data_IF_982408025631
#
_entry.id   IF_982408025631
#
_cell.length_a   1.000
_cell.length_b   1.000
_cell.length_c   1.000
_cell.angle_alpha   90.00
_cell.angle_beta   90.00
_cell.angle_gamma   90.00
#
_symmetry.space_group_name_H-M   'P 1'
#
loop_
_entity.id
_entity.type
_entity.pdbx_description
1 polymer ?
#
# COMPACT_ATOMS: atom_id res chain seq x y z
N UNK A 1 -8.72 5.72 -9.24
CA UNK A 1 -9.83 5.50 -8.31
C UNK A 1 -11.09 5.65 -9.63
N UNK A 2 -11.69 4.88 -9.59
CA UNK A 2 -12.94 4.45 -10.13
C UNK A 2 -14.29 5.51 -10.06
N UNK A 3 -14.58 6.72 -9.75
CA UNK A 3 -15.57 6.86 -9.13
C UNK A 3 -16.59 7.87 -10.06
N UNK A 4 -16.41 8.00 -11.30
CA UNK A 4 -17.47 8.27 -12.38
C UNK A 4 -17.73 7.56 -13.22
N UNK A 5 -18.80 7.63 -14.32
CA UNK A 5 -18.66 6.83 -15.46
C UNK A 5 -17.64 6.86 -16.34
N UNK A 6 -17.18 7.95 -16.70
CA UNK A 6 -16.01 8.19 -17.86
C UNK A 6 -14.59 7.60 -16.82
N UNK A 7 -14.48 7.49 -15.71
CA UNK A 7 -13.02 6.94 -15.30
C UNK A 7 -13.84 5.48 -15.36
N UNK A 8 -14.85 4.60 -14.88
CA UNK A 8 -14.95 3.57 -15.61
C UNK A 8 -14.84 2.80 -16.92
N UNK A 9 -15.21 3.78 -17.78
CA UNK A 9 -15.17 3.42 -19.39
C UNK A 9 -13.81 3.47 -19.91
N UNK A 10 -13.17 4.54 -18.86
CA UNK A 10 -11.70 4.21 -19.10
C UNK A 10 -10.34 3.37 -18.58
N UNK A 11 -11.02 2.56 -18.37
CA UNK A 11 -10.19 1.28 -17.67
C UNK A 11 -9.47 0.45 -18.43
N UNK A 12 -10.79 -0.07 -19.50
CA UNK A 12 -9.87 -1.21 -20.08
C UNK A 12 -9.44 -0.27 -21.21
N UNK A 13 -9.72 0.63 -22.12
CA UNK A 13 -8.66 1.59 -22.91
C UNK A 13 -7.17 2.02 -21.85
N UNK A 14 -7.24 1.63 -20.69
CA UNK A 14 -5.74 1.69 -20.27
C UNK A 14 -4.85 1.07 -20.30
N UNK A 15 -5.71 -0.47 -19.91
CA UNK A 15 -5.59 -1.61 -19.57
C UNK A 15 -4.77 -2.62 -21.47
N UNK A 16 -5.47 -1.97 -22.20
CA UNK A 16 -4.92 -1.99 -23.75
C UNK A 16 -3.94 -1.41 -24.05
N UNK A 17 -3.68 0.22 -23.60
CA UNK A 17 -2.27 0.94 -23.73
C UNK A 17 -1.16 0.34 -23.11
N UNK A 18 -1.48 -0.47 -21.44
CA UNK A 18 -0.32 -1.06 -21.36
C UNK A 18 0.20 -1.93 -21.67
N UNK A 19 -0.69 -2.89 -22.07
CA UNK A 19 -0.61 -4.14 -22.78
C UNK A 19 0.58 -3.65 -24.07
N UNK A 20 0.16 -2.32 -24.50
CA UNK A 20 0.84 -2.56 -26.50
C UNK A 20 2.19 -1.76 -26.38
N UNK A 21 2.41 -1.56 -24.47
CA UNK A 21 3.97 -0.91 -24.40
C UNK A 21 4.74 -2.40 -23.10
N UNK A 22 4.27 -3.35 -23.12
CA UNK A 22 4.83 -4.39 -21.89
C UNK A 22 4.66 -4.00 -20.59
N UNK A 23 3.64 -3.06 -20.60
CA UNK A 23 3.42 -2.59 -18.97
C UNK A 23 2.98 -3.79 -18.59
N UNK A 24 3.07 -5.03 -17.90
CA UNK A 24 2.21 -6.17 -17.53
C UNK A 24 2.35 -5.47 -15.99
N UNK A 25 1.85 -4.72 -15.47
CA UNK A 25 1.19 -4.17 -14.14
C UNK A 25 -0.46 -4.21 -14.20
N UNK A 26 -0.70 -4.78 -12.59
CA UNK A 26 -1.97 -5.11 -12.22
C UNK A 26 -2.77 -3.83 -11.96
N UNK A 27 -4.08 -2.99 -12.69
CA UNK A 27 -4.78 -2.50 -12.39
C UNK A 27 -5.63 -2.75 -11.14
N UNK A 28 -5.73 -1.68 -10.02
CA UNK A 28 -6.45 -2.07 -9.28
C UNK A 28 -7.68 -0.66 -9.16
N UNK A 29 -9.35 -1.18 -9.17
CA UNK A 29 -9.99 -0.20 -8.69
C UNK A 29 -10.43 -0.26 -7.56
N UNK A 30 -9.96 1.69 -7.45
CA UNK A 30 -10.32 1.94 -5.90
C UNK A 30 -11.64 2.72 -5.74
N UNK A 31 -12.93 2.12 -5.49
CA UNK A 31 -14.20 1.88 -5.45
C UNK A 31 -14.63 3.01 -4.29
N UNK A 32 -15.17 4.03 -4.58
CA UNK A 32 -16.43 5.02 -3.54
C UNK A 32 -17.49 4.73 -3.83
N UNK A 33 -18.40 4.84 -2.78
CA UNK A 33 -19.70 5.10 -2.58
C UNK A 33 -20.47 4.60 -4.01
N UNK A 34 -20.26 4.82 -5.26
CA UNK A 34 -21.43 4.45 -6.04
C UNK A 34 -20.46 3.31 -6.94
N UNK A 35 -19.51 2.40 -6.44
CA UNK A 35 -18.81 1.28 -7.05
C UNK A 35 -19.72 0.13 -7.47
N UNK A 36 -21.06 -0.14 -6.30
CA UNK A 36 -22.05 -1.41 -6.77
C UNK A 36 -22.70 -1.26 -8.04
N UNK A 37 -22.78 0.54 -8.72
CA UNK A 37 -23.41 0.60 -9.84
C UNK A 37 -22.23 0.66 -11.05
N UNK A 38 -21.00 1.50 -10.80
CA UNK A 38 -20.23 1.27 -11.93
C UNK A 38 -19.51 -0.28 -12.32
N UNK A 39 -19.23 -1.62 -11.05
CA UNK A 39 -19.13 -2.70 -11.39
C UNK A 39 -20.19 -3.37 -12.39
N UNK A 40 -21.16 -2.88 -11.81
CA UNK A 40 -22.85 -3.50 -12.69
C UNK A 40 -22.77 -2.65 -14.25
N UNK A 41 -22.51 -1.69 -14.25
CA UNK A 41 -23.43 -0.42 -14.96
C UNK A 41 -21.86 -0.51 -16.26
N UNK A 42 -20.83 -0.86 -16.29
CA UNK A 42 -19.07 -1.41 -16.87
C UNK A 42 -18.68 -2.49 -16.30
N UNK A 43 -19.09 -3.79 -16.96
CA UNK A 43 -18.81 -5.04 -17.43
C UNK A 43 -17.34 -4.82 -17.44
N UNK A 44 -16.93 -4.41 -18.99
CA UNK A 44 -15.45 -4.12 -19.23
C UNK A 44 -14.45 -3.72 -18.31
N UNK A 45 -14.90 -2.35 -17.32
CA UNK A 45 -14.50 -1.96 -16.30
C UNK A 45 -14.36 -3.04 -15.19
N UNK A 46 -14.91 -3.69 -14.60
CA UNK A 46 -15.00 -5.21 -13.93
C UNK A 46 -14.23 -5.81 -14.30
N UNK A 47 -14.44 -6.72 -15.66
CA UNK A 47 -13.32 -7.48 -15.82
C UNK A 47 -12.01 -7.35 -16.16
N UNK A 48 -11.22 -5.92 -16.85
CA UNK A 48 -10.19 -5.72 -16.98
C UNK A 48 -9.31 -5.02 -15.58
N UNK A 49 -9.95 -4.77 -15.02
CA UNK A 49 -9.47 -4.62 -13.24
C UNK A 49 -8.84 -5.83 -12.47
N UNK A 50 -7.59 -5.85 -12.16
CA UNK A 50 -7.18 -7.24 -11.44
C UNK A 50 -8.00 -7.52 -10.09
N UNK A 51 -7.90 -6.37 -9.41
CA UNK A 51 -8.42 -6.26 -7.71
C UNK A 51 -8.90 -5.29 -7.98
N UNK A 52 -10.51 -5.13 -6.91
CA UNK A 52 -11.07 -4.27 -6.38
C UNK A 52 -10.44 -3.72 -4.70
N UNK A 53 -10.61 -2.34 -4.85
CA UNK A 53 -10.77 -1.84 -2.99
C UNK A 53 -12.15 -1.56 -3.18
N UNK A 54 -12.64 -1.84 -1.91
CA UNK A 54 -13.58 -1.45 -1.48
C UNK A 54 -13.27 -1.24 0.33
N UNK A 55 -13.81 0.44 0.57
CA UNK A 55 -13.52 0.75 1.82
C UNK A 55 -15.43 0.28 2.33
N UNK A 56 -15.44 -0.17 3.67
CA UNK A 56 -16.82 -0.67 4.02
C UNK A 56 -18.03 0.13 4.79
N UNK A 57 -17.00 1.72 5.06
CA UNK A 57 -17.44 3.13 5.89
C UNK A 57 -18.13 3.80 4.63
N UNK A 58 -17.25 3.55 3.44
CA UNK A 58 -18.04 4.43 1.99
C UNK A 58 -19.04 3.88 0.75
N UNK A 59 -19.41 2.48 1.12
CA UNK A 59 -19.96 2.39 0.31
C UNK A 59 -21.82 2.38 0.53
N UNK A 60 -21.93 3.03 1.54
CA UNK A 60 -23.32 3.65 1.58
C UNK A 60 -23.71 3.75 3.36
N UNK A 61 -24.86 3.84 3.56
CA UNK A 61 -25.42 3.98 4.87
C UNK A 61 -26.74 3.45 5.22
N UNK A 62 -26.99 3.23 6.67
CA UNK A 62 -27.74 2.10 6.77
C UNK A 62 -28.13 1.01 6.25
N UNK A 63 -29.32 0.38 5.76
CA UNK A 63 -29.84 -0.49 5.45
C UNK A 63 -29.44 -0.78 3.61
N UNK A 64 -28.90 0.14 3.11
CA UNK A 64 -28.40 0.33 1.83
C UNK A 64 -26.70 -0.16 1.83
N UNK A 65 -26.00 -0.23 3.04
CA UNK A 65 -24.37 0.10 3.19
C UNK A 65 -24.74 -1.89 2.84
N UNK A 66 -25.20 -2.58 3.46
CA UNK A 66 -25.07 -3.94 3.03
C UNK A 66 -25.43 -4.59 1.77
N UNK A 67 -26.76 -4.09 0.96
CA UNK A 67 -26.35 -4.48 -0.74
C UNK A 67 -26.33 -3.82 -1.59
N UNK A 68 -25.16 -2.40 -1.33
CA UNK A 68 -24.13 -2.14 -1.69
C UNK A 68 -22.71 -3.03 -1.92
N UNK A 69 -22.54 -3.05 -0.68
CA UNK A 69 -21.16 -3.82 -0.29
C UNK A 69 -21.37 -5.53 -0.99
N UNK A 70 -22.35 -5.96 -0.87
CA UNK A 70 -23.03 -7.40 -1.71
C UNK A 70 -23.08 -7.29 -2.93
N UNK A 71 -23.36 -6.52 -3.47
CA UNK A 71 -23.42 -6.19 -5.38
C UNK A 71 -22.18 -6.35 -5.53
N UNK A 72 -20.73 -5.44 -4.64
CA UNK A 72 -19.82 -5.49 -5.36
C UNK A 72 -19.12 -6.59 -4.85
N UNK A 73 -18.93 -7.61 -3.90
CA UNK A 73 -18.54 -8.71 -3.97
C UNK A 73 -19.19 -9.76 -4.80
N UNK A 74 -20.56 -9.72 -5.12
CA UNK A 74 -20.92 -10.54 -6.08
C UNK A 74 -20.59 -10.24 -7.34
N UNK A 75 -20.03 -9.04 -7.69
CA UNK A 75 -19.76 -8.69 -9.05
C UNK A 75 -17.90 -9.12 -9.14
N UNK A 76 -17.05 -9.52 -7.81
CA UNK A 76 -16.39 -9.66 -7.37
C UNK A 76 -16.12 -11.69 -7.67
N UNK A 77 -16.73 -12.12 -7.45
CA UNK A 77 -17.19 -13.46 -7.19
C UNK A 77 -17.35 -13.77 -8.69
N UNK A 78 -18.08 -13.02 -10.25
CA UNK A 78 -18.70 -13.53 -10.74
C UNK A 78 -17.35 -12.95 -11.95
N UNK A 79 -16.24 -12.21 -11.57
CA UNK A 79 -15.31 -12.20 -12.60
C UNK A 79 -13.85 -12.76 -12.07
N UNK A 80 -14.27 -13.53 -10.74
CA UNK A 80 -13.17 -14.10 -10.30
C UNK A 80 -11.92 -12.97 -9.48
N UNK A 81 -12.10 -11.99 -9.07
CA UNK A 81 -11.03 -10.94 -9.02
C UNK A 81 -10.86 -11.11 -7.01
N UNK A 82 -10.12 -10.91 -6.68
CA UNK A 82 -9.79 -10.66 -5.19
C UNK A 82 -10.31 -9.15 -5.24
N UNK A 83 -10.38 -8.83 -3.78
CA UNK A 83 -11.19 -7.73 -2.73
C UNK A 83 -9.86 -7.18 -2.15
N UNK A 84 -9.55 -6.02 -1.78
CA UNK A 84 -9.03 -5.62 -0.65
C UNK A 84 -9.78 -4.91 -0.22
N UNK A 85 -10.52 -4.96 1.06
CA UNK A 85 -11.25 -4.39 2.33
C UNK A 85 -10.48 -3.08 3.41
N UNK A 86 -10.78 -1.98 2.61
CA UNK A 86 -9.90 -1.24 3.00
C UNK A 86 -10.69 -0.06 4.06
N UNK A 87 -9.94 -0.51 5.78
CA UNK A 87 -10.51 0.51 6.42
C UNK A 87 -10.01 1.87 6.70
N UNK A 88 -10.82 2.94 6.48
CA UNK A 88 -9.38 3.92 7.07
C UNK A 88 -10.67 4.69 8.42
N UNK A 89 -9.11 5.46 8.85
CA UNK A 89 -9.98 5.93 10.21
C UNK A 89 -11.10 6.86 9.88
N UNK A 90 -10.71 7.82 9.27
CA UNK A 90 -11.92 8.97 8.86
C UNK A 90 -13.17 8.66 8.14
N UNK A 91 -13.17 7.51 8.05
CA UNK A 91 -14.72 6.63 7.48
C UNK A 91 -14.95 5.91 8.32
N UNK A 92 -14.60 5.39 9.43
CA UNK A 92 -15.09 4.25 10.04
C UNK A 92 -16.69 4.35 10.87
N UNK A 93 -17.17 3.45 10.62
CA UNK A 93 -18.43 3.33 10.97
C UNK A 93 -19.34 3.88 12.84
N UNK A 94 -19.69 4.84 12.63
CA UNK A 94 -19.61 6.19 13.70
C UNK A 94 -20.90 4.82 14.88
N UNK A 95 -21.66 3.97 13.65
CA UNK A 95 -22.71 3.10 14.81
C UNK A 95 -21.94 2.05 15.84
N UNK A 96 -20.68 1.36 14.91
CA UNK A 96 -19.44 0.26 15.46
C UNK A 96 -19.11 1.19 16.75
N UNK A 97 -18.63 2.39 16.40
CA UNK A 97 -18.24 2.88 17.48
C UNK A 97 -18.57 3.13 18.36
N UNK A 98 -19.51 3.76 18.17
CA UNK A 98 -20.55 4.36 19.63
C UNK A 98 -21.18 2.94 20.84
N UNK A 99 -21.34 1.71 19.74
CA UNK A 99 -21.57 0.52 20.38
C UNK A 99 -20.25 -0.17 21.16
N UNK A 100 -19.16 0.08 20.80
CA UNK A 100 -18.39 -0.37 21.39
C UNK A 100 -17.41 0.87 22.15
N UNK A 101 -17.71 2.07 22.24
CA UNK A 101 -17.85 2.91 23.52
C UNK A 101 -18.77 2.81 24.33
N UNK A 102 -20.09 2.61 24.11
CA UNK A 102 -21.27 2.23 25.23
C UNK A 102 -20.88 1.16 25.43
N UNK A 103 -20.41 0.10 25.41
CA UNK A 103 -19.96 -1.51 25.78
C UNK A 103 -18.74 -1.33 26.93
N UNK A 104 -17.72 -0.09 26.48
CA UNK A 104 -16.99 0.00 27.09
C UNK A 104 -16.67 0.87 28.44
N UNK A 105 -17.96 1.56 28.06
CA UNK A 105 -18.39 1.96 29.90
C UNK A 105 -18.69 1.72 30.89
N UNK A 106 -19.45 0.37 30.53
CA UNK A 106 -20.05 -0.61 31.07
C UNK A 106 -18.72 -1.53 32.07
N UNK A 107 -17.82 -1.59 31.79
CA UNK A 107 -16.35 -2.65 31.98
C UNK A 107 -15.71 -1.76 33.46
N UNK A 108 -15.75 -2.70 34.15
CA UNK A 108 -15.10 -2.27 35.79
C UNK A 108 -13.65 -1.22 35.39
N UNK A 109 -12.82 -2.07 34.20
CA UNK A 109 -11.64 -0.97 34.00
C UNK A 109 -12.03 -0.67 32.54
N UNK A 110 -12.43 0.49 32.35
CA UNK A 110 -12.46 0.70 30.71
C UNK A 110 -11.73 0.99 29.98
N UNK A 111 -11.45 0.51 28.78
CA UNK A 111 -10.14 0.74 27.78
C UNK A 111 -9.83 2.50 27.71
N UNK A 112 -9.03 2.69 27.16
CA UNK A 112 -8.69 3.83 26.16
C UNK A 112 -9.78 3.81 25.08
N UNK A 113 -9.77 5.18 24.91
CA UNK A 113 -10.31 5.56 23.76
C UNK A 113 -9.68 5.17 22.63
N UNK A 114 -8.42 5.54 22.56
CA UNK A 114 -7.92 4.76 21.40
C UNK A 114 -8.07 3.39 21.37
N UNK A 115 -7.95 2.72 22.08
CA UNK A 115 -8.04 1.23 22.23
C UNK A 115 -9.26 0.61 21.83
N UNK A 116 -10.71 1.60 21.94
CA UNK A 116 -11.73 0.91 21.78
C UNK A 116 -11.94 1.40 19.88
N UNK A 117 -11.12 2.80 19.67
CA UNK A 117 -11.12 2.89 18.04
C UNK A 117 -10.39 1.96 17.19
N UNK A 118 -9.30 1.60 17.41
CA UNK A 118 -8.37 0.26 17.80
C UNK A 118 -9.04 -0.81 16.93
N UNK A 119 -9.66 -0.94 18.51
CA UNK A 119 -10.78 -2.47 18.21
C UNK A 119 -11.97 -2.37 17.13
N UNK A 120 -12.63 -1.47 17.14
CA UNK A 120 -13.85 -0.58 15.90
C UNK A 120 -12.98 -0.75 14.46
N UNK A 121 -11.88 -0.12 14.29
CA UNK A 121 -11.52 -0.35 12.99
C UNK A 121 -11.18 -1.70 12.23
N UNK A 122 -10.31 -2.80 13.76
CA UNK A 122 -10.20 -4.15 13.27
C UNK A 122 -11.47 -4.81 12.97
N UNK A 123 -12.16 -4.25 13.78
CA UNK A 123 -13.83 -5.24 13.81
C UNK A 123 -14.59 -4.62 12.59
N UNK A 124 -14.20 -3.93 12.59
CA UNK A 124 -15.23 -3.09 11.02
C UNK A 124 -14.53 -3.99 9.08
N UNK A 125 -12.88 -4.50 9.03
CA UNK A 125 -12.33 -4.97 8.63
C UNK A 125 -13.06 -6.78 8.72
N UNK A 126 -12.75 -7.26 9.46
CA UNK A 126 -12.85 -8.92 10.14
C UNK A 126 -14.07 -8.87 9.85
N UNK A 127 -15.41 -8.14 10.50
CA UNK A 127 -16.68 -8.72 10.10
C UNK A 127 -17.10 -8.47 8.42
N UNK A 128 -16.35 -7.38 7.90
CA UNK A 128 -16.89 -7.00 6.55
C UNK A 128 -16.09 -7.93 5.38
N UNK A 129 -14.75 -8.60 6.16
CA UNK A 129 -14.28 -10.15 5.18
C UNK A 129 -15.17 -11.14 5.87
N UNK A 130 -15.56 -11.85 6.75
CA UNK A 130 -16.62 -12.62 7.05
C UNK A 130 -17.74 -12.38 5.92
N UNK A 131 -18.63 -11.39 6.24
CA UNK A 131 -19.62 -11.23 5.21
C UNK A 131 -19.38 -11.14 3.51
N UNK A 132 -18.31 -11.02 3.21
CA UNK A 132 -17.67 -11.12 2.26
C UNK A 132 -17.69 -12.79 1.92
N UNK A 133 -16.97 -13.74 2.43
CA UNK A 133 -17.28 -14.97 2.40
C UNK A 133 -18.49 -15.12 2.16
N UNK A 134 -19.71 -15.20 3.35
CA UNK A 134 -20.67 -14.89 3.10
C UNK A 134 -21.47 -15.41 1.81
N UNK A 135 -21.01 -14.15 1.69
CA UNK A 135 -21.41 -14.41 0.07
C UNK A 135 -20.82 -14.56 -1.29
N UNK A 136 -19.89 -15.86 -0.97
CA UNK A 136 -18.76 -16.99 -2.01
C UNK A 136 -17.87 -16.16 -2.09
N UNK A 137 -17.24 -14.72 -1.83
CA UNK A 137 -16.03 -14.74 -1.82
C UNK A 137 -14.38 -15.69 -0.79
N UNK A 138 -13.78 -16.26 -1.92
CA UNK A 138 -12.99 -17.53 -0.88
C UNK A 138 -11.80 -16.63 -0.34
N UNK A 139 -11.67 -16.55 1.00
CA UNK A 139 -10.65 -16.17 2.14
C UNK A 139 -9.57 -15.81 1.39
N UNK A 140 -8.48 -17.01 0.62
CA UNK A 140 -7.52 -16.36 -0.25
C UNK A 140 -7.62 -15.26 -1.06
N UNK A 141 -8.82 -14.80 -1.53
CA UNK A 141 -8.92 -13.32 -2.51
C UNK A 141 -9.45 -12.28 -1.78
N UNK A 142 -9.63 -12.19 -0.48
CA UNK A 142 -9.42 -11.90 0.79
C UNK A 142 -8.18 -10.92 1.20
N UNK A 143 -7.94 -9.46 0.87
CA UNK A 143 -7.04 -8.69 1.62
C UNK A 143 -7.44 -7.31 2.21
N UNK A 144 -6.84 -7.32 3.63
CA UNK A 144 -6.95 -7.01 4.59
C UNK A 144 -6.46 -5.55 4.59
N UNK A 145 -6.92 -3.85 4.91
CA UNK A 145 -6.04 -2.74 5.40
C UNK A 145 -6.70 -1.90 6.22
N UNK A 146 -6.00 -1.26 7.28
CA UNK A 146 -6.70 -0.97 8.34
C UNK A 146 -5.57 0.11 8.59
N UNK A 147 -5.65 1.28 7.45
CA UNK A 147 -5.23 2.73 7.79
C UNK A 147 -5.70 3.80 8.34
N UNK A 148 -4.38 4.08 9.39
CA UNK A 148 -4.74 5.39 10.39
C UNK A 148 -2.84 6.35 9.41
N UNK A 149 -3.09 7.18 10.42
CA UNK A 149 -1.91 8.41 10.44
C UNK A 149 -1.12 8.85 10.95
N UNK A 150 -0.92 7.73 12.51
CA UNK A 150 0.18 7.63 13.11
C UNK A 150 0.93 6.49 13.18
N UNK A 151 2.02 6.70 13.37
CA UNK A 151 3.08 5.26 13.02
C UNK A 151 2.95 4.02 14.51
N UNK A 152 2.54 4.60 15.52
CA UNK A 152 2.42 3.69 16.71
C UNK A 152 0.94 3.12 16.45
N UNK A 153 0.14 3.59 16.23
CA UNK A 153 -1.24 3.49 16.05
C UNK A 153 -1.15 2.04 14.78
N UNK A 154 -0.30 2.83 13.89
CA UNK A 154 0.12 1.59 12.16
C UNK A 154 0.12 0.46 13.33
N UNK A 155 1.13 0.44 13.59
CA UNK A 155 1.89 -0.60 14.37
C UNK A 155 0.90 -1.58 15.15
N UNK A 156 0.05 -0.89 16.06
CA UNK A 156 -0.68 -1.59 17.45
C UNK A 156 -1.69 -2.06 16.46
N UNK A 157 -2.40 -1.48 15.14
CA UNK A 157 -3.43 -2.15 14.72
C UNK A 157 -3.14 -3.53 13.78
N UNK A 158 -1.82 -3.50 13.15
CA UNK A 158 -1.35 -4.41 12.32
C UNK A 158 -1.10 -5.88 13.19
N UNK A 159 -0.21 -5.27 14.05
CA UNK A 159 -0.16 -6.42 15.27
C UNK A 159 -1.13 -7.27 15.87
N UNK A 160 -2.33 -6.70 16.43
CA UNK A 160 -3.75 -7.05 16.90
C UNK A 160 -4.14 -7.40 15.66
N UNK A 161 -3.88 -6.81 14.38
CA UNK A 161 -5.06 -7.40 12.94
C UNK A 161 -4.81 -8.78 12.71
N UNK A 162 -3.04 -8.99 12.79
CA UNK A 162 -2.66 -10.20 12.08
C UNK A 162 -2.69 -11.57 13.66
N UNK A 163 -3.33 -11.10 14.53
CA UNK A 163 -3.47 -12.75 15.23
C UNK A 163 -5.00 -12.79 15.00
N UNK A 164 -6.18 -12.34 14.82
CA UNK A 164 -6.97 -12.20 13.75
C UNK A 164 -7.66 -13.15 12.72
N UNK A 165 -7.07 -13.31 11.89
CA UNK A 165 -7.43 -14.13 11.05
C UNK A 165 -6.30 -14.25 9.87
N UNK A 166 -6.18 -15.15 9.03
CA UNK A 166 -5.35 -15.81 8.52
C UNK A 166 -5.48 -14.79 6.66
N UNK A 167 -5.91 -13.75 6.49
CA UNK A 167 -5.73 -12.58 5.52
C UNK A 167 -4.58 -12.10 5.23
N UNK A 168 -4.43 -12.33 4.00
CA UNK A 168 -3.27 -11.21 3.26
C UNK A 168 -3.36 -9.77 3.86
N UNK A 169 -2.03 -9.23 4.29
CA UNK A 169 -2.68 -7.83 4.82
C UNK A 169 -1.79 -6.81 3.98
N UNK A 170 -2.33 -5.50 3.39
CA UNK A 170 -1.87 -4.28 3.09
C UNK A 170 -1.55 -3.04 3.84
N UNK A 171 -0.13 -2.95 3.85
CA UNK A 171 0.20 -2.37 4.97
C UNK A 171 0.22 -0.76 4.41
N UNK A 172 -0.14 0.30 5.35
CA UNK A 172 0.37 1.78 4.83
C UNK A 172 -0.04 2.76 5.91
N UNK A 173 0.71 3.66 5.82
CA UNK A 173 -0.43 5.28 6.67
C UNK A 173 -0.93 5.84 5.62
N UNK A 174 -2.07 6.66 6.14
CA UNK A 174 -2.79 7.47 5.54
C UNK A 174 -2.58 8.98 6.31
N UNK A 175 -2.07 9.81 5.28
CA UNK A 175 -1.74 11.12 5.44
C UNK A 175 -0.09 11.29 5.99
N UNK A 176 0.80 10.38 5.48
CA UNK A 176 1.86 10.56 5.97
C UNK A 176 2.77 11.76 6.26
N UNK A 177 2.16 12.55 5.47
CA UNK A 177 2.86 13.94 5.12
C UNK A 177 3.47 14.23 4.44
N UNK A 178 4.31 15.26 3.11
CA UNK A 178 5.05 15.78 2.56
C UNK A 178 6.51 15.44 2.86
N UNK A 179 7.30 14.90 1.94
CA UNK A 179 8.42 15.07 1.77
C UNK A 179 9.61 14.15 3.05
N UNK A 180 10.40 14.40 3.30
CA UNK A 180 11.22 13.77 4.41
C UNK A 180 9.70 13.49 5.67
N UNK A 181 9.44 14.16 6.18
CA UNK A 181 8.55 13.85 7.22
C UNK A 181 7.49 12.49 6.75
N UNK A 182 6.84 12.62 5.40
CA UNK A 182 6.22 11.53 4.94
C UNK A 182 6.85 10.31 4.82
N UNK A 183 8.38 10.42 4.12
CA UNK A 183 9.43 9.16 4.07
C UNK A 183 9.57 8.49 5.19
N UNK A 184 10.28 9.19 6.22
CA UNK A 184 10.44 8.51 7.42
C UNK A 184 9.32 7.92 8.27
N UNK A 185 7.95 8.56 8.16
CA UNK A 185 7.34 8.11 8.80
C UNK A 185 6.51 6.57 8.50
N UNK A 186 6.44 6.79 6.86
CA UNK A 186 6.20 5.63 6.42
C UNK A 186 7.47 4.57 6.15
N UNK A 187 8.20 4.78 6.65
CA UNK A 187 9.67 3.52 6.45
C UNK A 187 9.97 3.21 7.85
N UNK A 188 9.18 3.81 8.99
CA UNK A 188 9.40 3.72 10.47
C UNK A 188 8.26 2.81 10.82
N UNK A 189 7.23 2.57 10.44
CA UNK A 189 6.32 2.22 10.27
C UNK A 189 5.87 0.93 9.36
N UNK A 190 6.67 0.84 8.09
CA UNK A 190 6.69 -0.30 7.37
C UNK A 190 7.58 -1.54 7.93
N UNK A 191 8.89 -0.75 8.15
CA UNK A 191 10.31 -0.95 8.61
C UNK A 191 9.77 -2.01 9.86
N UNK A 192 8.84 -1.62 10.99
CA UNK A 192 8.64 -2.58 12.07
C UNK A 192 7.85 -3.69 11.56
N UNK A 193 6.70 -3.41 10.83
CA UNK A 193 5.56 -4.80 10.54
C UNK A 193 6.11 -5.71 9.61
N UNK A 194 6.82 -4.97 8.71
CA UNK A 194 7.85 -6.07 8.15
C UNK A 194 8.98 -6.91 8.41
N UNK A 195 9.73 -6.21 9.18
CA UNK A 195 10.69 -7.07 10.33
C UNK A 195 10.28 -8.11 11.60
N UNK A 196 8.80 -8.28 11.16
CA UNK A 196 7.85 -9.17 12.38
C UNK A 196 7.40 -9.90 11.16
N UNK A 197 7.53 -9.35 10.19
CA UNK A 197 6.71 -10.99 8.88
C UNK A 197 5.19 -10.40 9.01
N UNK A 198 4.33 -9.33 9.26
CA UNK A 198 3.30 -8.60 9.32
C UNK A 198 3.54 -7.80 7.88
N UNK A 199 3.06 -8.05 6.81
CA UNK A 199 2.46 -7.51 5.78
C UNK A 199 2.93 -8.91 4.61
N UNK A 200 1.77 -8.39 3.35
CA UNK A 200 2.31 -8.85 1.89
C UNK A 200 2.07 -8.03 1.49
N UNK A 201 1.64 -6.65 1.26
CA UNK A 201 1.45 -5.57 0.23
C UNK A 201 1.65 -4.26 0.92
N UNK A 202 2.11 -2.99 0.06
CA UNK A 202 2.99 -1.91 0.92
C UNK A 202 2.34 -1.01 -0.04
N UNK A 203 1.80 0.02 0.70
CA UNK A 203 1.62 1.57 0.03
C UNK A 203 2.05 2.71 0.76
N UNK A 204 2.92 3.45 0.38
CA UNK A 204 3.87 4.93 0.67
C UNK A 204 2.97 5.84 0.41
N UNK A 205 2.50 6.60 1.35
CA UNK A 205 1.24 7.71 0.57
C UNK A 205 1.84 8.95 1.11
N UNK A 206 2.66 9.73 0.19
CA UNK A 206 3.00 10.60 0.24
C UNK A 206 2.03 12.24 -0.24
N UNK A 207 2.19 13.72 0.53
CA UNK A 207 1.57 14.50 -0.13
C UNK A 207 2.48 14.92 -1.23
N UNK A 208 1.76 15.42 -2.59
CA UNK A 208 2.82 15.45 -3.70
C UNK A 208 3.01 16.97 -3.19
N UNK A 209 4.06 17.30 -3.74
CA UNK A 209 4.56 18.92 -4.23
C UNK A 209 3.69 19.32 -4.81
N UNK A 210 3.38 20.51 -5.49
CA UNK A 210 2.97 21.13 -7.13
C UNK A 210 3.71 20.64 -8.08
N UNK A 211 3.09 20.22 -9.33
CA UNK A 211 3.85 19.27 -9.77
C UNK A 211 4.59 18.38 -9.74
N UNK A 212 5.03 17.75 -8.82
CA UNK A 212 5.75 16.89 -8.48
C UNK A 212 5.35 15.63 -8.53
N UNK A 213 6.46 14.56 -9.10
CA UNK A 213 6.61 13.39 -9.53
C UNK A 213 5.60 12.01 -8.53
N UNK A 214 4.41 11.96 -9.19
CA UNK A 214 3.80 11.06 -8.52
C UNK A 214 4.22 9.78 -8.69
N UNK A 215 5.56 9.29 -9.19
CA UNK A 215 6.47 8.06 -8.81
C UNK A 215 7.10 7.82 -7.99
N UNK A 216 7.10 8.93 -7.09
CA UNK A 216 7.90 9.22 -5.79
C UNK A 216 7.81 8.04 -4.65
N UNK A 217 6.28 7.99 -4.64
CA UNK A 217 5.76 6.96 -3.62
C UNK A 217 6.13 5.51 -3.88
N UNK A 218 6.17 4.88 -5.19
CA UNK A 218 6.26 3.47 -5.55
C UNK A 218 8.38 3.52 -5.39
N UNK A 219 8.78 4.53 -5.48
CA UNK A 219 10.54 4.53 -6.05
C UNK A 219 10.97 4.38 -3.84
N UNK A 220 10.37 5.22 -3.30
CA UNK A 220 10.25 4.73 -1.98
C UNK A 220 9.84 3.56 -1.11
N UNK A 221 9.03 2.94 -1.64
CA UNK A 221 8.32 1.65 -1.37
C UNK A 221 9.40 0.27 -1.56
N UNK A 222 9.82 0.83 -3.06
CA UNK A 222 10.91 -0.15 -3.81
C UNK A 222 12.58 0.24 -2.13
N UNK A 223 12.96 1.17 -2.37
CA UNK A 223 13.82 1.74 -1.41
C UNK A 223 13.42 1.06 0.23
N UNK A 224 12.41 1.20 0.69
CA UNK A 224 12.12 0.17 2.06
C UNK A 224 12.28 -1.13 2.14
N UNK A 225 11.93 -1.94 0.36
CA UNK A 225 11.90 -3.30 0.70
C UNK A 225 13.55 -3.44 0.48
N UNK A 226 14.24 -2.43 -0.35
CA UNK A 226 15.56 -3.01 -0.66
C UNK A 226 16.52 -2.95 0.24
N UNK A 227 16.21 -1.81 1.25
CA UNK A 227 16.63 -1.51 2.17
C UNK A 227 16.81 -2.18 3.10
N UNK A 228 15.45 -3.46 3.79
CA UNK A 228 15.41 -3.83 4.38
C UNK A 228 15.78 -5.25 3.92
N UNK A 229 16.67 -5.59 2.86
CA UNK A 229 16.62 -7.06 2.19
C UNK A 229 15.52 -7.82 1.62
N UNK A 230 14.27 -7.53 1.53
CA UNK A 230 13.31 -8.09 0.98
C UNK A 230 13.23 -8.69 -0.40
N UNK A 231 13.71 -7.22 -0.69
CA UNK A 231 13.77 -7.36 -2.47
C UNK A 231 14.71 -6.65 -2.96
N UNK A 232 15.19 -7.08 -4.29
CA UNK A 232 15.97 -5.74 -4.90
C UNK A 232 15.11 -5.54 -6.40
N UNK A 233 15.55 -4.35 -6.99
CA UNK A 233 14.74 -3.49 -7.72
C UNK A 233 15.68 -3.17 -8.79
N UNK A 234 16.73 -2.29 -8.42
CA UNK A 234 17.55 -1.66 -8.92
C UNK A 234 18.89 -2.30 -7.98
N UNK A 235 20.52 -1.75 -8.48
CA UNK A 235 21.66 -1.59 -7.75
C UNK A 235 21.59 -0.92 -6.73
N UNK A 236 22.24 -1.48 -5.67
CA UNK A 236 22.20 -0.56 -4.16
C UNK A 236 23.75 0.47 -4.50
N UNK A 237 23.36 1.86 -4.70
CA UNK A 237 24.66 2.07 -4.68
C UNK A 237 25.17 2.83 -3.25
N UNK A 238 25.64 2.46 -2.42
CA UNK A 238 26.35 3.67 -1.82
C UNK A 238 27.65 4.06 -1.79
N UNK A 239 27.55 5.34 -0.94
CA UNK A 239 28.18 6.44 -0.79
C UNK A 239 28.73 7.22 0.29
N UNK A 240 30.16 7.19 0.31
CA UNK A 240 31.05 8.09 1.47
C UNK A 240 30.22 8.88 1.54
N UNK A 241 30.08 9.48 2.72
CA UNK A 241 29.64 11.11 3.82
C UNK A 241 30.45 12.16 3.57
N UNK A 242 31.88 11.58 3.21
CA UNK A 242 32.85 12.96 3.42
C UNK A 242 33.38 12.92 4.54
N UNK A 243 34.66 12.72 4.26
CA UNK A 243 35.14 13.16 6.16
C UNK A 243 36.67 14.26 5.95
N UNK A 244 37.15 14.28 6.92
CA UNK A 244 38.30 15.07 6.76
C UNK A 244 39.58 14.44 6.25
N UNK A 245 39.73 13.39 5.66
CA UNK A 245 40.49 12.22 4.21
C UNK A 245 40.04 12.90 3.10
N UNK A 246 38.87 13.29 3.09
CA UNK A 246 38.06 13.74 1.39
C UNK A 246 38.65 14.87 1.04
N UNK A 247 39.70 15.07 -0.28
CA UNK A 247 39.89 16.10 -0.83
C UNK A 247 39.50 16.44 -1.84
N UNK A 248 38.33 15.82 -2.18
CA UNK A 248 37.61 16.63 -3.08
C UNK A 248 35.70 16.06 -3.49
N UNK A 249 34.78 16.71 -3.91
CA UNK A 249 33.70 16.41 -3.79
C UNK A 249 33.30 15.80 -4.98
N UNK A 250 34.31 15.32 -5.77
CA UNK A 250 34.06 14.56 -7.43
C UNK A 250 33.12 12.99 -6.79
N UNK A 251 33.61 13.03 -5.80
CA UNK A 251 32.57 11.74 -5.55
C UNK A 251 31.46 11.62 -5.27
N UNK A 252 30.84 12.99 -5.10
CA UNK A 252 29.49 12.95 -4.67
C UNK A 252 28.64 13.02 -6.36
N UNK A 253 29.39 13.78 -6.81
CA UNK A 253 28.94 13.88 -8.60
C UNK A 253 28.81 12.75 -9.32
N UNK A 254 29.99 11.99 -9.25
CA UNK A 254 30.08 10.45 -9.43
C UNK A 254 29.05 10.00 -9.22
N UNK A 255 29.00 9.95 -7.71
CA UNK A 255 27.71 8.77 -7.00
C UNK A 255 26.35 9.70 -7.72
N UNK A 256 26.47 10.62 -8.00
CA UNK A 256 25.28 10.87 -8.76
C UNK A 256 24.99 10.23 -10.56
N UNK A 257 26.11 10.66 -10.94
CA UNK A 257 26.34 9.95 -12.47
C UNK A 257 25.92 8.52 -12.44
N UNK A 258 26.78 7.28 -11.48
CA UNK A 258 26.11 6.31 -11.57
C UNK A 258 24.92 6.03 -10.80
N UNK A 259 24.11 6.45 -10.36
CA UNK A 259 22.60 6.22 -9.51
C UNK A 259 21.81 6.18 -10.84
N UNK A 260 22.60 7.50 -11.83
CA UNK A 260 21.50 8.01 -12.99
C UNK A 260 22.16 6.94 -13.93
N UNK A 261 23.09 6.61 -14.55
CA UNK A 261 23.61 5.67 -15.13
C UNK A 261 23.09 4.32 -15.10
N UNK A 262 22.88 3.30 -13.72
CA UNK A 262 22.82 2.51 -13.71
C UNK A 262 21.38 2.48 -13.64
N UNK A 263 20.64 3.33 -13.48
CA UNK A 263 18.59 3.71 -13.72
C UNK A 263 18.45 3.39 -15.03
N UNK A 264 19.06 4.12 -15.97
CA UNK A 264 18.94 4.14 -16.99
C UNK A 264 19.43 2.90 -17.49
N UNK A 265 19.93 1.65 -17.52
CA UNK A 265 20.83 0.73 -17.94
C UNK A 265 19.72 -0.37 -17.40
N UNK A 266 18.96 0.10 -16.46
CA UNK A 266 18.52 -1.45 -15.37
C UNK A 266 17.80 -1.68 -16.73
N UNK A 267 16.25 -1.45 -17.50
CA UNK A 267 15.27 -2.29 -18.24
C UNK A 267 16.14 -2.71 -19.07
N UNK A 268 17.45 -2.14 -19.96
CA UNK A 268 18.21 -3.34 -20.81
C UNK A 268 19.01 -4.56 -20.37
N UNK A 269 19.86 -4.23 -18.64
CA UNK A 269 20.42 -4.93 -18.24
C UNK A 269 19.45 -6.09 -17.44
N UNK A 270 18.39 -5.63 -17.25
CA UNK A 270 17.45 -6.98 -16.62
C UNK A 270 17.14 -8.12 -17.58
N UNK A 271 17.30 -7.64 -18.81
CA UNK A 271 16.81 -8.68 -19.76
C UNK A 271 18.25 -9.74 -20.53
N UNK A 272 19.42 -8.89 -20.08
CA UNK A 272 20.76 -9.50 -19.84
C UNK A 272 21.23 -10.28 -19.08
N UNK A 273 21.28 -10.26 -18.22
CA UNK A 273 21.91 -10.21 -16.56
C UNK A 273 21.08 -10.36 -15.66
N UNK A 274 21.23 -11.92 -15.31
CA UNK A 274 20.31 -12.43 -14.06
C UNK A 274 20.24 -11.93 -12.59
N UNK A 275 19.44 -11.72 -12.16
CA UNK A 275 20.05 -10.98 -10.71
C UNK A 275 21.01 -9.69 -10.91
N UNK A 276 20.83 -8.73 -11.89
CA UNK A 276 21.86 -7.27 -11.69
C UNK A 276 21.21 -6.21 -10.78
N UNK A 277 19.77 -6.54 -10.56
CA UNK A 277 18.98 -5.74 -9.63
C UNK A 277 19.98 -5.87 -7.60
N UNK A 278 20.15 -7.01 -7.24
CA UNK A 278 21.09 -7.50 -6.57
C UNK A 278 22.57 -6.53 -6.33
N UNK A 279 23.13 -6.14 -7.32
CA UNK A 279 24.32 -5.86 -7.72
C UNK A 279 24.57 -4.75 -6.58
N UNK A 280 25.82 -4.81 -5.74
CA UNK A 280 25.96 -3.56 -4.66
C UNK A 280 27.46 -2.96 -5.39
N UNK A 281 26.97 -1.59 -5.25
CA UNK A 281 27.83 -0.39 -5.89
C UNK A 281 28.66 0.25 -4.89
N UNK A 282 29.95 0.17 -4.51
CA UNK A 282 29.82 1.70 -3.52
C UNK A 282 31.37 3.01 -4.46
N UNK A 283 30.44 3.92 -3.90
CA UNK A 283 31.40 4.92 -4.60
C UNK A 283 32.48 5.79 -3.26
N UNK A 284 33.29 5.81 -3.07
CA UNK A 284 34.32 5.94 -2.37
C UNK A 284 35.31 7.33 -2.38
N UNK A 285 34.80 8.71 -1.27
CA UNK A 285 36.02 9.49 -1.62
C UNK A 285 37.31 9.61 -1.16
N UNK A 286 37.88 8.35 -0.78
CA UNK A 286 39.26 8.74 -0.72
C UNK A 286 39.74 6.99 -0.49
N UNK A 287 41.01 7.01 -0.71
CA UNK A 287 41.88 5.64 -1.15
C UNK A 287 41.58 4.32 0.56
N UNK A 288 41.30 5.06 1.29
CA UNK A 288 41.43 4.59 2.98
C UNK A 288 39.75 3.77 2.99
N UNK A 289 38.97 3.96 2.71
CA UNK A 289 37.74 2.83 2.44
C UNK A 289 37.71 1.98 1.17
N UNK A 290 38.52 1.07 1.04
CA UNK A 290 38.29 0.38 -0.39
C UNK A 290 37.18 -0.62 -0.16
N UNK A 291 37.03 -1.60 -1.26
CA UNK A 291 35.92 -2.41 -1.66
C UNK A 291 36.10 -3.59 -0.30
N UNK A 292 35.32 -3.27 0.52
CA UNK A 292 35.61 -4.87 1.93
C UNK A 292 34.92 -4.18 2.87
N UNK A 293 34.42 -2.93 3.34
CA UNK A 293 33.55 -2.08 4.50
C UNK A 293 32.39 -2.13 3.86
#
# INVERSE_FOLDING_TARGET
TVNSPEAAAAVAPIRERLNAIDGNVPLIGDFHYNGHRLLTQYPDCAEALAKYRINPGNVGQGSKRDAQFATMIEAACKYGKPVRIGVNWGSLDQALLAQLMDANATLKTPLSAEAVMREALIRSAIDSAARAQELGLSADKIVLSCKVSGVQELIAVYRELATRGDYALHLGLTEAGMGSKGIVASSAALAVLLQEGIGDTIRVSLTPEPNGDRTQEVVVAQEILQTMGFRSFAPMVSACPGCGRTTSDYFQTLAQQIQAYLRNQMPLWKTQYTGVESMKVAVMGCVVNGPGE
#
